data_IF_280226336336
#
_entry.id   IF_280226336336
#
_cell.length_a   1.000
_cell.length_b   1.000
_cell.length_c   1.000
_cell.angle_alpha   90.00
_cell.angle_beta   90.00
_cell.angle_gamma   90.00
#
_symmetry.space_group_name_H-M   'P 1'
#
loop_
_entity.id
_entity.type
_entity.pdbx_description
1 polymer ?
#
# COMPACT_ATOMS: atom_id res chain seq x y z
N UNK A 1 52.02 -12.80 0.98
CA UNK A 1 51.45 -12.38 0.17
C UNK A 1 50.60 -12.43 -0.83
N UNK A 2 48.88 -12.01 -0.50
CA UNK A 2 48.42 -12.07 -1.33
C UNK A 2 47.26 -10.89 -1.02
N UNK A 3 47.16 -9.94 -2.14
CA UNK A 3 46.67 -9.17 -1.90
C UNK A 3 45.37 -9.69 -2.63
N UNK A 4 44.30 -9.74 -2.40
CA UNK A 4 43.05 -9.90 -3.13
C UNK A 4 42.35 -8.86 -2.97
N UNK A 5 42.24 -8.28 -4.59
CA UNK A 5 41.22 -7.28 -4.93
C UNK A 5 40.32 -6.93 -5.46
N UNK A 6 39.10 -6.82 -4.12
CA UNK A 6 37.90 -7.11 -4.29
C UNK A 6 38.37 -5.56 -5.35
N UNK A 7 36.85 -5.48 -6.54
CA UNK A 7 36.83 -4.38 -7.11
C UNK A 7 35.71 -3.67 -6.10
N UNK A 8 35.87 -2.54 -5.61
CA UNK A 8 35.01 -2.00 -4.92
C UNK A 8 34.19 -1.54 -5.99
N UNK A 9 33.14 -1.96 -6.27
CA UNK A 9 31.30 -1.96 -6.88
C UNK A 9 30.94 -1.24 -5.69
N UNK A 10 31.46 0.54 -7.00
CA UNK A 10 30.86 1.59 -6.40
C UNK A 10 29.36 1.08 -6.87
N UNK A 11 28.69 1.21 -5.54
CA UNK A 11 27.09 1.08 -5.28
C UNK A 11 26.89 2.56 -5.95
N UNK A 12 27.08 2.52 -7.10
CA UNK A 12 26.22 3.77 -7.81
C UNK A 12 24.72 3.86 -7.42
N UNK A 13 24.36 4.72 -6.43
CA UNK A 13 23.55 5.29 -5.96
C UNK A 13 22.28 4.05 -6.89
N UNK A 14 21.61 3.46 -6.44
CA UNK A 14 20.39 2.60 -6.89
C UNK A 14 19.68 3.74 -7.28
N UNK A 15 19.62 4.19 -8.30
CA UNK A 15 18.47 4.92 -8.56
C UNK A 15 16.99 4.03 -8.37
N UNK A 16 16.76 4.41 -6.87
CA UNK A 16 16.09 4.07 -6.13
C UNK A 16 14.61 5.15 -7.26
N UNK A 17 14.31 4.09 -8.34
CA UNK A 17 12.95 4.48 -9.28
C UNK A 17 11.90 4.37 -8.14
N UNK A 18 11.17 6.01 -7.99
CA UNK A 18 10.29 5.52 -6.88
C UNK A 18 9.11 4.56 -7.42
N UNK A 19 9.23 3.31 -6.18
CA UNK A 19 8.22 2.16 -6.88
C UNK A 19 6.91 2.63 -7.46
N UNK A 20 6.96 2.78 -8.51
CA UNK A 20 5.89 3.23 -9.63
C UNK A 20 4.73 3.82 -8.80
N UNK A 21 4.29 4.94 -8.70
CA UNK A 21 3.17 5.44 -8.52
C UNK A 21 1.97 4.14 -8.78
N UNK A 22 1.70 3.49 -9.63
CA UNK A 22 1.14 2.25 -9.97
C UNK A 22 1.08 1.35 -8.94
N UNK A 23 2.19 0.95 -8.81
CA UNK A 23 2.43 -0.12 -7.63
C UNK A 23 1.50 -0.16 -6.09
N UNK A 24 1.92 1.67 -6.07
CA UNK A 24 1.32 2.10 -4.52
C UNK A 24 -0.16 2.01 -4.82
N UNK A 25 -0.69 2.58 -5.79
CA UNK A 25 -2.32 2.55 -6.23
C UNK A 25 -2.92 1.33 -6.50
N UNK A 26 -2.08 0.25 -6.86
CA UNK A 26 -2.75 -0.88 -6.57
C UNK A 26 -2.87 -1.43 -5.52
N UNK A 27 -1.50 -1.56 -4.81
CA UNK A 27 -1.72 -2.21 -3.44
C UNK A 27 -2.68 -1.15 -1.96
N UNK A 28 -2.66 -0.04 -2.50
CA UNK A 28 -3.41 0.37 -1.80
C UNK A 28 -5.35 -0.18 -1.77
N UNK A 29 -5.21 -0.49 -3.60
CA UNK A 29 -6.77 -0.78 -3.74
C UNK A 29 -6.73 -2.22 -2.92
N UNK A 30 -5.93 -3.19 -3.13
CA UNK A 30 -6.15 -4.37 -2.58
C UNK A 30 -6.35 -4.38 -0.95
N UNK A 31 -5.26 -3.39 0.11
CA UNK A 31 -5.60 -3.47 1.37
C UNK A 31 -6.80 -2.57 1.67
N UNK A 32 -7.55 -1.73 0.41
CA UNK A 32 -8.94 -1.10 0.97
C UNK A 32 -10.19 -2.25 0.62
N UNK A 33 -9.59 -2.62 -0.22
CA UNK A 33 -10.80 -4.00 -0.83
C UNK A 33 -10.75 -5.04 0.15
N UNK A 34 -9.75 -5.92 0.92
CA UNK A 34 -9.60 -6.70 1.36
C UNK A 34 -9.97 -6.49 3.32
N UNK A 35 -9.68 -5.04 3.31
CA UNK A 35 -10.15 -4.39 4.28
C UNK A 35 -11.96 -4.60 4.74
N UNK A 36 -12.58 -4.04 3.48
CA UNK A 36 -13.71 -4.13 3.36
C UNK A 36 -14.73 -5.42 3.27
N UNK A 37 -13.91 -6.48 2.61
CA UNK A 37 -14.10 -7.58 2.40
C UNK A 37 -14.49 -8.34 3.84
N UNK A 38 -13.46 -7.65 4.79
CA UNK A 38 -13.29 -8.75 5.74
C UNK A 38 -14.47 -7.99 7.37
N UNK A 39 -14.46 -6.75 6.97
CA UNK A 39 -15.29 -6.26 7.66
C UNK A 39 -16.72 -6.15 7.46
N UNK A 40 -17.30 -6.16 6.18
CA UNK A 40 -18.16 -6.38 5.51
C UNK A 40 -19.04 -7.30 4.46
N UNK A 41 -18.79 -8.40 5.33
CA UNK A 41 -19.10 -9.46 3.86
C UNK A 41 -20.17 -9.62 3.31
N UNK A 42 -21.26 -8.74 3.49
CA UNK A 42 -22.54 -8.84 3.14
C UNK A 42 -22.51 -7.67 1.47
N UNK A 43 -21.49 -6.90 2.16
CA UNK A 43 -21.68 -5.87 1.13
C UNK A 43 -20.80 -6.29 -0.30
N UNK A 44 -21.72 -6.02 -1.14
CA UNK A 44 -20.84 -6.02 -2.88
C UNK A 44 -19.52 -5.66 -2.93
N UNK A 45 -18.27 -6.03 -3.53
CA UNK A 45 -17.17 -5.58 -3.46
C UNK A 45 -16.71 -5.60 -4.82
N UNK A 46 -17.40 -6.36 -6.12
CA UNK A 46 -17.22 -6.85 -7.05
C UNK A 46 -17.47 -5.67 -8.28
N UNK A 47 -16.56 -5.75 -9.22
CA UNK A 47 -16.13 -4.53 -9.85
C UNK A 47 -15.96 -3.26 -9.76
N UNK A 48 -15.91 -2.90 -8.25
CA UNK A 48 -15.77 -1.74 -8.02
C UNK A 48 -14.36 -0.80 -7.94
N UNK A 49 -14.35 0.69 -8.18
CA UNK A 49 -13.63 1.08 -8.54
C UNK A 49 -13.07 1.42 -7.30
N UNK A 50 -11.33 2.13 -6.82
CA UNK A 50 -10.53 2.18 -6.07
C UNK A 50 -11.65 3.62 -4.95
N UNK A 51 -12.06 4.72 -5.94
CA UNK A 51 -13.27 5.79 -5.44
C UNK A 51 -14.10 5.41 -4.92
N UNK A 52 -14.98 3.94 -5.49
CA UNK A 52 -15.80 3.70 -5.00
C UNK A 52 -15.69 3.25 -3.58
N UNK A 53 -14.90 1.95 -3.76
CA UNK A 53 -14.26 1.26 -2.31
C UNK A 53 -14.04 2.48 -0.93
N UNK A 54 -13.95 3.52 -1.36
CA UNK A 54 -13.54 4.64 -0.58
C UNK A 54 -14.83 5.56 -0.09
N UNK A 55 -15.77 5.79 -0.78
CA UNK A 55 -16.64 6.76 -0.93
C UNK A 55 -18.23 5.45 0.05
N UNK A 56 -17.50 4.08 0.04
CA UNK A 56 -18.41 3.29 0.85
C UNK A 56 -17.80 2.95 1.61
N UNK A 57 -16.68 2.47 2.54
CA UNK A 57 -16.23 2.90 3.67
C UNK A 57 -16.66 4.40 4.31
N UNK A 58 -16.40 5.76 3.89
CA UNK A 58 -16.78 6.67 4.02
C UNK A 58 -18.56 6.63 4.22
N UNK A 59 -19.51 5.76 3.80
CA UNK A 59 -20.68 6.03 4.64
C UNK A 59 -21.07 4.75 5.17
N UNK A 60 -20.09 3.70 5.36
CA UNK A 60 -19.93 2.73 6.42
C UNK A 60 -19.57 2.72 7.97
N UNK A 61 -18.64 3.85 7.85
CA UNK A 61 -17.69 4.18 9.16
C UNK A 61 -17.79 5.76 9.55
N UNK A 62 -18.00 6.63 8.86
CA UNK A 62 -18.10 8.07 8.99
C UNK A 62 -16.87 8.19 8.34
N UNK A 63 -17.10 10.13 8.59
CA UNK A 63 -15.56 10.28 7.58
C UNK A 63 -14.49 10.52 8.47
N UNK A 64 -14.75 10.28 9.91
CA UNK A 64 -13.44 10.52 11.11
C UNK A 64 -12.31 8.99 10.97
N UNK A 65 -13.22 7.69 10.69
CA UNK A 65 -12.32 6.89 10.24
C UNK A 65 -11.30 6.65 9.39
N UNK A 66 -11.07 7.45 8.58
CA UNK A 66 -10.14 7.40 7.28
C UNK A 66 -8.75 7.88 7.64
N UNK A 67 -8.63 8.66 8.81
CA UNK A 67 -7.49 9.07 9.55
C UNK A 67 -7.02 8.38 10.40
N UNK A 68 -7.50 7.10 11.13
CA UNK A 68 -6.54 6.19 11.76
C UNK A 68 -6.07 5.16 11.12
N UNK A 69 -6.87 4.89 10.04
CA UNK A 69 -6.87 4.02 8.68
C UNK A 69 -5.45 3.92 7.68
N UNK A 70 -5.08 5.43 7.77
CA UNK A 70 -3.69 5.76 6.94
C UNK A 70 -2.63 5.48 8.04
N UNK A 71 -3.23 6.09 9.16
CA UNK A 71 -1.71 5.52 9.88
C UNK A 71 -1.79 3.99 10.38
N UNK A 72 -2.59 3.34 10.06
CA UNK A 72 -2.48 1.81 10.41
C UNK A 72 -2.03 1.12 9.05
N UNK A 73 -2.50 1.79 7.60
CA UNK A 73 -1.60 1.35 6.72
C UNK A 73 -0.01 1.61 6.91
N UNK A 74 0.27 2.36 7.08
CA UNK A 74 1.78 3.47 7.26
C UNK A 74 2.25 2.58 8.44
N UNK A 75 1.66 1.49 9.52
CA UNK A 75 2.48 0.63 10.16
C UNK A 75 2.53 -0.36 10.11
N UNK A 76 1.65 -0.85 9.12
CA UNK A 76 1.45 -2.27 8.64
C UNK A 76 2.70 -2.69 7.82
N UNK A 77 3.35 -1.32 7.04
CA UNK A 77 4.60 -1.28 5.86
C UNK A 77 5.68 -1.24 6.52
N UNK A 78 5.80 -1.09 7.84
CA UNK A 78 7.07 -1.17 9.01
C UNK A 78 7.37 -2.12 9.33
N UNK A 79 7.33 -3.50 9.12
CA UNK A 79 7.33 -4.87 9.06
C UNK A 79 7.60 -5.58 8.23
#
# INVERSE_FOLDING_TARGET
MSKVFYPFIDSSKSEQTPKSDDWQIEENYLNLWGYLRRRYPNVDLEEKKFLELINLKNSLEGPHQLREWNEDIASVRKH
#
